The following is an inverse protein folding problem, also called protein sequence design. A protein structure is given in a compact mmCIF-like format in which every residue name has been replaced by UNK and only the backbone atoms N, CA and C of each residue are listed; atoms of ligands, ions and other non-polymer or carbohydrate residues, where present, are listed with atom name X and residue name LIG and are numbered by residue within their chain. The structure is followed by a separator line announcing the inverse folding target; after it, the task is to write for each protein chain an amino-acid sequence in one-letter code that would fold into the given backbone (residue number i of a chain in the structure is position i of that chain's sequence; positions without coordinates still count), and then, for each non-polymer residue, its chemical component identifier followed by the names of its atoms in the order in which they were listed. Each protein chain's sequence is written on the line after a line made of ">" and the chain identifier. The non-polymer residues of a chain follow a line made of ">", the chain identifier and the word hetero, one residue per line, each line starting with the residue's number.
data_IF_080001252943
#
_entry.id   IF_080001252943
#
_cell.length_a   1.000
_cell.length_b   1.000
_cell.length_c   1.000
_cell.angle_alpha   90.00
_cell.angle_beta   90.00
_cell.angle_gamma   90.00
#
_symmetry.space_group_name_H-M   'P 1'
#
loop_
_entity.id
_entity.type
_entity.pdbx_description
1 polymer ?
#
# COMPACT_ATOMS: atom_id res chain seq x y z
N UNK A 1 -55.07 -24.00 25.41
CA UNK A 1 -54.52 -23.87 23.89
C UNK A 1 -53.06 -23.15 24.43
N UNK A 2 -52.16 -23.98 24.33
CA UNK A 2 -50.36 -23.39 23.87
C UNK A 2 -50.13 -23.15 23.08
N UNK A 3 -49.78 -21.98 22.67
CA UNK A 3 -48.86 -21.80 21.41
C UNK A 3 -47.55 -21.79 21.52
N UNK A 4 -46.77 -23.23 21.12
CA UNK A 4 -45.15 -23.73 20.91
C UNK A 4 -44.81 -22.53 20.24
N UNK A 5 -43.79 -21.66 20.11
CA UNK A 5 -43.36 -20.36 19.53
C UNK A 5 -41.55 -21.72 19.09
N UNK A 6 -42.10 -21.53 17.94
CA UNK A 6 -40.75 -22.40 17.32
C UNK A 6 -39.79 -20.92 17.14
N UNK A 7 -38.79 -21.04 17.73
CA UNK A 7 -37.49 -20.10 17.52
C UNK A 7 -36.71 -20.69 16.67
N UNK A 8 -36.66 -20.20 15.80
CA UNK A 8 -35.66 -20.23 14.33
C UNK A 8 -34.02 -19.90 14.43
N UNK A 9 -33.02 -20.48 15.16
CA UNK A 9 -31.85 -20.47 14.89
C UNK A 9 -31.02 -20.52 13.75
N UNK A 10 -31.16 -18.85 13.18
CA UNK A 10 -30.10 -18.31 11.99
C UNK A 10 -28.71 -18.83 12.27
N UNK A 11 -28.24 -19.94 11.83
CA UNK A 11 -26.77 -19.89 11.90
C UNK A 11 -26.11 -18.94 10.99
N UNK A 12 -25.51 -18.10 11.47
CA UNK A 12 -24.54 -16.99 10.62
C UNK A 12 -23.30 -17.57 10.52
N UNK A 13 -22.95 -18.53 9.18
CA UNK A 13 -21.60 -18.67 8.85
C UNK A 13 -20.83 -17.94 8.36
N UNK A 14 -19.98 -17.64 9.22
CA UNK A 14 -18.81 -16.97 8.99
C UNK A 14 -17.97 -17.89 7.88
N UNK A 15 -17.95 -17.46 6.36
CA UNK A 15 -17.25 -17.19 6.04
C UNK A 15 -15.40 -16.87 5.87
N UNK A 16 -14.95 -17.63 6.73
CA UNK A 16 -13.29 -17.05 6.73
C UNK A 16 -12.30 -17.11 5.92
N UNK A 17 -12.46 -15.96 5.23
CA UNK A 17 -11.86 -15.17 3.78
C UNK A 17 -10.45 -16.07 4.42
N UNK A 18 -9.87 -16.93 3.09
CA UNK A 18 -8.85 -18.08 3.08
C UNK A 18 -7.61 -17.39 2.41
N UNK A 19 -8.23 -16.15 1.42
CA UNK A 19 -7.75 -15.27 -0.05
C UNK A 19 -5.93 -15.09 0.80
N UNK A 20 -5.60 -14.38 1.52
CA UNK A 20 -4.55 -14.15 2.20
C UNK A 20 -3.41 -15.50 2.34
N UNK A 21 -3.74 -16.50 2.85
CA UNK A 21 -3.57 -17.78 2.76
C UNK A 21 -3.22 -18.41 1.78
N UNK A 22 -3.62 -18.34 0.36
CA UNK A 22 -3.51 -19.05 -0.81
C UNK A 22 -3.07 -18.35 -1.33
N UNK A 23 -3.03 -16.59 -1.73
CA UNK A 23 -2.33 -16.06 -2.68
C UNK A 23 -0.43 -15.95 -2.26
N UNK A 24 -0.15 -17.08 -3.06
CA UNK A 24 1.48 -17.33 -2.69
C UNK A 24 2.46 -16.51 -3.71
N UNK A 25 1.42 -15.42 -5.05
CA UNK A 25 2.10 -15.49 -5.69
C UNK A 25 2.38 -13.72 -5.67
N UNK A 26 3.28 -13.38 -6.30
CA UNK A 26 3.89 -12.07 -6.32
C UNK A 26 4.06 -11.71 -7.76
N UNK A 27 2.95 -10.59 -8.80
CA UNK A 27 3.03 -10.12 -9.53
C UNK A 27 3.62 -9.11 -10.21
N UNK A 28 4.33 -8.87 -11.17
CA UNK A 28 4.23 -7.52 -12.03
C UNK A 28 2.91 -6.89 -12.21
N UNK A 29 2.93 -5.68 -11.26
CA UNK A 29 1.67 -4.66 -11.79
C UNK A 29 1.80 -4.25 -12.71
N UNK A 30 2.44 -3.83 -13.46
CA UNK A 30 2.13 -3.32 -14.90
C UNK A 30 1.13 -4.31 -16.20
N UNK A 31 1.63 -5.80 -15.45
CA UNK A 31 0.84 -6.53 -16.35
C UNK A 31 -0.88 -6.47 -16.35
N UNK A 32 -1.25 -6.74 -15.14
CA UNK A 32 -2.05 -6.25 -14.45
C UNK A 32 -3.15 -5.03 -14.38
N UNK A 33 -2.44 -3.97 -14.36
CA UNK A 33 -2.44 -2.45 -14.35
C UNK A 33 -1.69 -1.83 -15.22
N UNK A 34 -1.15 -1.22 -16.25
CA UNK A 34 0.08 -1.06 -17.68
C UNK A 34 -0.43 0.77 -17.18
N UNK A 35 -1.54 0.97 -16.39
CA UNK A 35 -1.97 2.34 -16.68
C UNK A 35 -1.72 3.12 -15.45
N UNK A 36 -1.71 2.33 -14.64
CA UNK A 36 -1.20 3.04 -13.02
C UNK A 36 0.18 3.74 -13.40
N UNK A 37 0.44 4.42 -12.34
CA UNK A 37 2.04 5.64 -12.98
C UNK A 37 2.77 5.36 -11.60
N UNK A 38 3.89 5.03 -12.41
CA UNK A 38 5.10 4.66 -11.10
C UNK A 38 6.05 5.36 -11.07
N UNK A 39 6.93 5.54 -9.78
CA UNK A 39 8.01 6.08 -9.48
C UNK A 39 8.74 5.64 -8.67
N UNK A 40 9.21 3.86 -9.06
CA UNK A 40 9.94 3.51 -7.61
C UNK A 40 11.16 4.00 -7.14
N UNK A 41 10.59 4.92 -6.11
CA UNK A 41 11.99 5.84 -5.44
C UNK A 41 12.84 4.67 -4.99
N UNK A 42 12.89 3.64 -4.54
CA UNK A 42 14.15 3.18 -4.20
C UNK A 42 14.73 2.51 -5.82
N UNK A 43 14.80 2.77 -6.37
CA UNK A 43 15.16 2.15 -7.80
C UNK A 43 16.33 3.56 -8.44
N UNK A 44 16.47 4.22 -7.64
CA UNK A 44 16.82 6.04 -7.78
C UNK A 44 17.50 6.10 -7.01
N UNK A 45 17.94 7.82 -6.89
CA UNK A 45 18.82 7.85 -6.35
C UNK A 45 17.77 9.36 -4.86
N UNK A 46 16.36 9.60 -5.53
CA UNK A 46 15.39 10.63 -4.94
C UNK A 46 14.80 9.48 -3.67
N UNK A 47 15.25 9.21 -3.09
CA UNK A 47 15.03 8.20 -1.27
C UNK A 47 15.87 8.92 -0.67
N UNK A 48 15.34 8.52 1.30
CA UNK A 48 16.01 8.86 2.07
C UNK A 48 17.13 8.42 2.17
N UNK A 49 17.72 7.53 1.29
CA UNK A 49 19.01 6.91 1.72
C UNK A 49 19.82 7.57 0.64
N UNK A 50 19.24 8.00 -0.26
CA UNK A 50 20.41 8.81 -1.70
C UNK A 50 21.09 7.67 -2.51
N UNK A 51 20.78 6.54 -2.29
CA UNK A 51 21.06 5.54 -3.14
C UNK A 51 20.08 4.85 -3.99
N UNK A 52 20.38 3.91 -4.66
CA UNK A 52 19.70 3.28 -5.51
C UNK A 52 19.64 1.47 -5.09
N UNK A 53 18.52 1.39 -4.37
CA UNK A 53 18.35 -0.04 -3.52
C UNK A 53 18.07 -0.94 -4.08
N UNK A 54 16.88 -0.74 -5.49
CA UNK A 54 16.13 -1.69 -5.84
C UNK A 54 16.89 -2.01 -7.18
N UNK A 55 16.70 -3.50 -8.11
CA UNK A 55 17.63 -3.75 -9.20
C UNK A 55 16.85 -3.42 -10.07
N UNK A 56 15.63 -3.11 -10.08
CA UNK A 56 14.10 -2.74 -11.21
C UNK A 56 13.34 -1.80 -10.32
N UNK A 57 12.87 -0.91 -11.55
CA UNK A 57 12.07 -0.26 -11.58
C UNK A 57 10.38 -0.29 -11.93
N UNK A 58 10.68 -1.83 -11.86
CA UNK A 58 9.13 -2.51 -11.66
C UNK A 58 8.56 -2.90 -10.32
N UNK A 59 7.23 -2.41 -10.28
CA UNK A 59 6.42 -2.46 -9.59
C UNK A 59 6.04 -3.87 -9.11
N UNK A 60 6.46 -4.63 -8.00
CA UNK A 60 5.96 -5.63 -7.57
C UNK A 60 4.79 -6.00 -6.33
N UNK A 61 3.73 -6.41 -6.65
CA UNK A 61 3.31 -7.41 -5.02
C UNK A 61 2.78 -7.91 -5.04
N UNK A 62 1.59 -8.81 -4.15
CA UNK A 62 0.93 -10.18 -4.25
C UNK A 62 0.05 -10.09 -5.04
N UNK A 63 -0.94 -10.73 -5.82
CA UNK A 63 -1.61 -11.03 -6.71
C UNK A 63 -2.68 -10.17 -6.38
N UNK A 64 -3.54 -10.15 -5.17
CA UNK A 64 -5.17 -9.93 -4.79
C UNK A 64 -4.51 -8.48 -4.54
N UNK A 65 -3.44 -7.68 -4.02
CA UNK A 65 -3.38 -6.79 -4.17
C UNK A 65 -2.78 -5.80 -5.64
N UNK A 66 -2.32 -6.58 -6.46
CA UNK A 66 -2.51 -5.81 -7.50
C UNK A 66 -3.29 -5.59 -8.23
N UNK A 67 -4.71 -6.69 -8.36
CA UNK A 67 -6.02 -6.86 -8.97
C UNK A 67 -7.15 -5.60 -7.78
N UNK A 68 -6.40 -5.70 -6.77
CA UNK A 68 -7.32 -4.03 -5.81
C UNK A 68 -6.71 -3.08 -6.12
N UNK A 69 -5.76 -2.82 -6.74
CA UNK A 69 -5.12 -1.31 -7.08
C UNK A 69 -5.65 -1.35 -8.52
N UNK A 70 -5.75 -2.23 -9.51
CA UNK A 70 -6.14 -1.85 -10.26
C UNK A 70 -7.94 -1.65 -10.05
N UNK A 71 -8.77 -2.32 -9.63
CA UNK A 71 -9.81 -1.54 -8.72
C UNK A 71 -10.13 0.17 -8.92
N UNK A 72 -8.91 -0.23 -7.75
CA UNK A 72 -9.26 1.38 -6.76
C UNK A 72 -8.72 2.55 -8.34
N UNK A 73 -7.75 2.02 -9.27
CA UNK A 73 -7.39 2.70 -10.09
C UNK A 73 -8.40 3.22 -11.31
N UNK A 74 -9.11 2.33 -11.76
CA UNK A 74 -10.69 1.75 -12.42
C UNK A 74 -11.54 3.11 -11.57
N UNK A 75 -11.86 3.36 -10.30
CA UNK A 75 -12.48 3.89 -9.82
C UNK A 75 -12.26 5.12 -9.73
N UNK A 76 -10.72 5.64 -9.35
CA UNK A 76 -10.63 7.24 -9.83
C UNK A 76 -10.31 7.79 -10.96
N UNK A 77 -10.62 6.81 -11.49
CA UNK A 77 -10.36 7.42 -13.54
C UNK A 77 -11.85 7.49 -13.80
N UNK A 78 -12.99 6.53 -13.10
CA UNK A 78 -14.25 6.97 -13.88
C UNK A 78 -15.14 7.73 -12.79
N UNK A 79 -14.69 8.10 -11.67
CA UNK A 79 -15.28 8.61 -10.69
C UNK A 79 -14.72 10.82 -10.35
N UNK A 80 -13.44 10.28 -10.64
CA UNK A 80 -12.68 11.86 -10.32
C UNK A 80 -11.67 12.14 -11.37
N UNK A 81 -11.56 11.34 -12.66
CA UNK A 81 -10.37 11.76 -13.65
C UNK A 81 -9.23 12.01 -13.17
N UNK A 82 -8.60 10.92 -11.72
CA UNK A 82 -7.92 11.13 -11.57
C UNK A 82 -6.78 9.24 -11.95
N UNK A 83 -5.65 8.99 -11.51
CA UNK A 83 -5.02 7.67 -11.27
C UNK A 83 -4.44 7.61 -9.79
N UNK A 84 -3.82 6.47 -9.56
CA UNK A 84 -2.88 5.91 -8.57
C UNK A 84 -1.27 6.45 -9.31
N UNK A 85 -0.35 6.45 -8.18
CA UNK A 85 0.78 6.41 -8.55
C UNK A 85 1.69 6.12 -7.55
N UNK A 86 2.63 4.88 -7.50
CA UNK A 86 2.95 4.01 -6.92
C UNK A 86 4.79 4.48 -6.75
N UNK A 87 4.96 4.27 -5.37
CA UNK A 87 6.57 4.73 -5.18
C UNK A 87 7.33 3.23 -4.32
N UNK A 88 6.18 2.54 -3.72
CA UNK A 88 7.27 1.69 -3.25
C UNK A 88 5.80 0.42 -3.08
N UNK A 89 6.31 -1.01 -3.08
CA UNK A 89 5.21 -1.98 -2.98
C UNK A 89 6.06 -3.47 -2.69
N UNK A 90 6.25 -4.34 -3.41
CA UNK A 90 7.06 -5.50 -2.63
C UNK A 90 8.31 -5.17 -2.82
N UNK A 91 9.09 -5.28 -1.58
CA UNK A 91 10.50 -5.06 -1.19
C UNK A 91 11.36 -5.95 -0.78
N UNK A 92 12.12 -6.35 -0.89
CA UNK A 92 12.55 -8.03 -0.80
C UNK A 92 13.64 -7.51 0.67
N UNK A 93 13.10 -8.63 1.55
CA UNK A 93 13.70 -8.70 2.98
C UNK A 93 15.41 -8.25 2.99
N UNK A 94 16.15 -8.67 1.67
CA UNK A 94 18.00 -8.29 1.59
C UNK A 94 17.46 -7.07 1.27
N UNK A 95 16.86 -5.78 0.99
CA UNK A 95 16.80 -4.40 0.51
C UNK A 95 16.07 -3.75 2.22
N UNK A 96 15.21 -4.54 2.44
CA UNK A 96 14.49 -3.94 4.30
C UNK A 96 16.38 -4.00 5.10
N UNK A 97 17.38 -4.96 4.74
CA UNK A 97 18.34 -4.79 5.92
C UNK A 97 18.97 -4.04 5.83
N UNK A 98 19.50 -3.83 4.27
CA UNK A 98 20.40 -2.46 3.23
C UNK A 98 19.68 -1.02 4.08
N UNK A 99 18.28 -0.64 4.34
CA UNK A 99 17.95 -0.08 4.37
C UNK A 99 18.15 0.56 5.96
N UNK A 100 17.80 -0.73 6.64
CA UNK A 100 18.12 -0.51 8.23
C UNK A 100 20.22 -0.42 8.31
N UNK A 101 20.35 -1.18 7.91
CA UNK A 101 22.19 -0.92 8.25
C UNK A 101 22.31 0.73 7.69
N UNK A 102 21.56 1.72 7.48
CA UNK A 102 21.60 2.53 6.59
C UNK A 102 21.24 3.37 7.66
N UNK A 103 20.33 3.49 8.28
CA UNK A 103 19.08 4.44 9.45
C UNK A 103 18.43 3.34 10.11
N UNK A 104 19.32 2.61 11.26
CA UNK A 104 18.89 1.77 12.42
C UNK A 104 17.89 2.30 13.35
N UNK A 105 16.75 2.88 12.98
CA UNK A 105 15.62 3.42 13.55
C UNK A 105 14.43 2.91 13.33
N UNK A 106 14.04 2.19 14.66
CA UNK A 106 12.69 1.51 14.23
C UNK A 106 11.54 2.37 14.03
N UNK A 107 11.66 3.65 14.21
CA UNK A 107 10.39 4.92 14.22
C UNK A 107 10.29 5.09 12.49
N UNK A 108 11.47 4.63 11.58
CA UNK A 108 11.31 5.42 10.43
C UNK A 108 11.76 4.27 9.58
N UNK A 109 12.37 2.81 9.59
CA UNK A 109 12.65 1.78 8.90
C UNK A 109 12.25 0.49 9.81
N UNK A 110 11.34 0.15 9.47
CA UNK A 110 11.13 -1.46 10.12
C UNK A 110 12.31 -2.46 10.32
N UNK A 111 12.13 -2.79 11.68
CA UNK A 111 13.15 -3.90 12.38
C UNK A 111 13.36 -5.03 11.09
N UNK A 112 14.25 -5.24 10.40
CA UNK A 112 14.34 -6.55 9.85
C UNK A 112 14.27 -8.30 10.54
N UNK A 113 14.69 -7.72 11.49
CA UNK A 113 14.59 -9.36 12.08
C UNK A 113 13.09 -10.02 12.42
N UNK A 114 11.84 -8.64 12.48
CA UNK A 114 10.40 -9.44 12.42
C UNK A 114 9.83 -8.77 11.15
N UNK A 115 10.74 -8.07 9.89
CA UNK A 115 10.41 -8.31 8.35
C UNK A 115 9.81 -7.02 8.56
N UNK A 116 9.31 -6.45 7.17
CA UNK A 116 7.92 -5.67 7.18
C UNK A 116 6.78 -6.12 6.05
N UNK A 117 6.00 -5.11 6.15
CA UNK A 117 4.60 -4.84 5.45
C UNK A 117 5.16 -4.87 3.93
N UNK A 118 5.46 -4.45 3.46
CA UNK A 118 6.28 -4.31 1.92
C UNK A 118 7.25 -5.94 1.65
N UNK A 119 7.55 -6.38 3.02
CA UNK A 119 8.33 -8.14 2.51
C UNK A 119 7.36 -8.70 2.35
N UNK A 120 6.00 -8.22 2.79
CA UNK A 120 5.17 -9.52 2.75
C UNK A 120 4.26 -9.38 0.99
N UNK A 121 4.48 -8.37 0.61
CA UNK A 121 3.98 -8.44 -0.74
C UNK A 121 2.46 -7.33 -0.70
N UNK A 122 2.27 -6.56 0.78
CA UNK A 122 0.83 -6.52 1.05
C UNK A 122 0.47 -5.33 1.39
N UNK A 123 1.51 -4.54 1.33
CA UNK A 123 2.11 -3.15 1.09
C UNK A 123 2.47 -2.22 0.10
N UNK A 124 1.59 -0.81 0.41
CA UNK A 124 1.98 -0.12 -0.95
C UNK A 124 2.04 1.39 -0.60
N UNK A 125 2.93 1.63 -1.19
CA UNK A 125 3.32 3.55 -1.31
C UNK A 125 2.70 3.78 -2.04
N UNK A 126 1.67 5.27 -1.76
CA UNK A 126 1.06 5.39 -3.28
C UNK A 126 0.60 7.16 -2.86
N UNK A 127 0.23 7.47 -4.14
CA UNK A 127 -0.42 8.94 -3.87
C UNK A 127 -1.41 8.66 -5.31
N UNK A 128 -2.28 9.89 -5.39
CA UNK A 128 -3.28 10.43 -6.57
C UNK A 128 -2.53 11.39 -7.43
N UNK A 129 -2.64 11.34 -8.86
CA UNK A 129 -2.20 12.20 -10.12
C UNK A 129 -3.59 12.33 -10.37
N UNK A 130 -3.33 13.34 -11.06
CA UNK A 130 -4.74 14.42 -12.05
C UNK A 130 -4.65 13.88 -13.55
N UNK A 131 -5.01 13.80 -14.60
CA UNK A 131 -4.75 13.75 -15.68
C UNK A 131 -3.67 13.99 -16.76
N UNK A 132 -2.87 14.80 -16.57
CA UNK A 132 -1.40 15.20 -16.73
C UNK A 132 -0.45 14.28 -16.00
N UNK A 133 -0.83 13.79 -15.01
CA UNK A 133 -0.04 12.80 -14.46
C UNK A 133 0.75 13.54 -13.01
N UNK A 134 -0.25 15.23 -12.44
CA UNK A 134 0.99 16.06 -11.53
C UNK A 134 0.45 15.31 -10.36
N UNK A 135 1.09 15.30 -9.55
CA UNK A 135 0.71 14.42 -7.72
C UNK A 135 -0.25 15.52 -7.55
N UNK A 136 -1.50 15.24 -6.98
CA UNK A 136 -2.30 15.41 -5.60
C UNK A 136 -1.15 15.90 -4.48
N UNK A 137 -1.26 17.55 -4.09
CA UNK A 137 -1.04 17.99 -2.90
C UNK A 137 -1.00 17.23 -1.62
N UNK A 138 -0.15 16.81 -1.38
CA UNK A 138 -0.56 15.75 0.04
C UNK A 138 -0.22 16.47 1.11
N UNK A 139 0.70 17.51 1.34
CA UNK A 139 0.91 18.43 2.34
C UNK A 139 2.76 18.56 2.62
N UNK A 140 3.39 16.84 3.13
CA UNK A 140 4.32 16.34 2.85
C UNK A 140 4.69 15.99 1.39
N UNK A 141 6.19 15.40 1.08
CA UNK A 141 6.49 14.48 -0.17
C UNK A 141 6.50 13.23 0.90
N UNK A 142 6.61 12.32 -0.12
CA UNK A 142 6.74 11.08 0.41
C UNK A 142 8.13 11.03 1.46
N UNK A 143 8.73 9.69 2.41
CA UNK A 143 9.41 9.94 3.28
C UNK A 143 9.69 11.03 4.06
N UNK A 144 8.39 11.74 4.35
CA UNK A 144 8.92 12.87 5.19
C UNK A 144 8.68 12.26 6.50
N UNK A 145 9.71 12.24 7.79
CA UNK A 145 9.64 11.80 8.48
C UNK A 145 9.26 12.52 9.87
N UNK A 146 8.28 14.02 9.45
CA UNK A 146 7.74 14.21 10.77
C UNK A 146 6.70 14.00 11.17
N UNK A 147 5.86 14.45 12.50
CA UNK A 147 4.55 14.48 12.44
C UNK A 147 3.55 14.64 11.56
N UNK A 148 4.14 15.71 10.53
CA UNK A 148 3.22 16.26 9.39
C UNK A 148 2.56 15.25 8.46
N UNK A 149 3.32 14.45 8.41
CA UNK A 149 3.11 13.27 7.60
C UNK A 149 1.87 12.12 7.78
N UNK A 150 1.27 12.38 9.16
CA UNK A 150 0.81 11.69 9.43
C UNK A 150 -0.68 12.04 8.98
N UNK A 151 -1.85 10.50 8.97
CA UNK A 151 -2.99 11.00 8.70
C UNK A 151 -3.89 12.13 9.44
N UNK A 152 -3.58 12.03 11.36
CA UNK A 152 -4.51 13.22 11.79
C UNK A 152 -3.49 14.31 11.72
N UNK A 153 -2.71 14.64 10.85
CA UNK A 153 -2.22 15.78 10.96
C UNK A 153 -2.81 17.00 10.46
N UNK A 154 -3.93 17.82 10.76
CA UNK A 154 -4.75 18.90 9.64
C UNK A 154 -4.31 20.65 9.85
N UNK A 155 -3.29 20.35 9.94
CA UNK A 155 -2.83 22.07 9.91
C UNK A 155 -2.03 22.23 8.68
N UNK A 156 -3.08 22.17 7.36
CA UNK A 156 -2.92 21.97 6.36
C UNK A 156 -3.97 22.75 5.65
N UNK A 157 -4.13 23.66 4.13
CA UNK A 157 -4.83 24.41 3.73
C UNK A 157 -5.96 22.92 2.93
N UNK A 158 -7.34 23.97 3.20
CA UNK A 158 -8.08 22.78 3.53
C UNK A 158 -8.14 21.67 1.53
N UNK A 159 -7.84 22.51 0.91
CA UNK A 159 -7.69 21.33 -0.25
C UNK A 159 -6.76 20.37 -0.13
N UNK A 160 -5.38 20.67 0.83
CA UNK A 160 -4.72 19.31 0.78
C UNK A 160 -5.74 17.97 1.69
N UNK A 161 -5.96 18.95 2.70
CA UNK A 161 -6.77 17.90 3.64
C UNK A 161 -7.80 17.15 2.84
N UNK A 162 -8.80 17.32 1.95
CA UNK A 162 -9.13 17.09 0.83
C UNK A 162 -8.92 16.03 0.11
N UNK A 163 -7.33 16.46 -0.19
CA UNK A 163 -6.76 15.01 -1.08
C UNK A 163 -6.54 14.09 -0.20
N UNK A 164 -5.90 14.09 1.15
CA UNK A 164 -5.58 13.00 1.77
C UNK A 164 -6.84 12.13 2.57
N UNK A 165 -7.49 13.22 2.46
CA UNK A 165 -9.38 12.04 2.73
C UNK A 165 -9.68 11.24 1.71
N UNK A 166 -9.98 11.85 0.27
CA UNK A 166 -9.58 11.14 -0.58
C UNK A 166 -9.01 10.09 -0.85
N UNK A 167 -7.90 10.26 -0.57
CA UNK A 167 -7.06 8.87 -0.74
C UNK A 167 -7.07 7.96 0.28
N UNK A 168 -7.55 8.22 1.62
CA UNK A 168 -7.93 7.16 2.64
C UNK A 168 -9.08 6.92 2.63
N UNK A 169 -10.04 7.38 1.69
CA UNK A 169 -11.91 6.75 1.98
C UNK A 169 -11.27 5.70 0.85
N UNK A 170 -10.71 5.94 -0.42
CA UNK A 170 -10.81 5.15 -1.32
C UNK A 170 -9.55 3.98 -0.93
N UNK A 171 -8.69 4.10 -0.56
CA UNK A 171 -7.67 2.93 -0.12
C UNK A 171 -8.59 1.89 0.62
N UNK A 172 -9.11 2.59 2.17
CA UNK A 172 -9.85 1.91 2.67
C UNK A 172 -10.87 0.73 2.42
N UNK A 173 -12.07 2.01 1.41
CA UNK A 173 -13.16 0.74 0.40
C UNK A 173 -12.80 -0.20 0.00
N UNK A 174 -11.53 -0.15 -0.72
CA UNK A 174 -10.79 -1.33 -1.35
C UNK A 174 -10.50 -2.26 -0.39
N UNK A 175 -10.71 -2.07 1.04
CA UNK A 175 -9.76 -3.24 1.65
C UNK A 175 -8.02 -3.03 2.19
N UNK A 176 -7.61 -1.78 2.49
CA UNK A 176 -6.72 -1.19 2.88
C UNK A 176 -6.54 -0.59 4.02
N UNK A 177 -5.87 -0.87 5.14
CA UNK A 177 -5.92 0.02 6.62
C UNK A 177 -4.40 1.15 6.37
N UNK A 178 -4.61 2.12 6.82
CA UNK A 178 -3.55 2.92 6.79
C UNK A 178 -2.77 2.64 8.18
N UNK A 179 -1.12 3.61 8.42
CA UNK A 179 -0.46 3.59 8.81
C UNK A 179 -0.59 5.35 9.56
N UNK A 180 -0.96 5.06 10.84
CA UNK A 180 -1.46 6.50 11.36
C UNK A 180 -0.20 7.76 10.98
N UNK A 181 1.19 7.17 10.72
CA UNK A 181 2.06 8.03 10.63
C UNK A 181 2.43 8.35 9.08
N UNK A 182 1.73 7.99 8.26
CA UNK A 182 2.32 7.96 7.33
C UNK A 182 1.19 8.20 6.02
N UNK A 183 0.98 9.23 5.45
CA UNK A 183 -0.32 9.92 4.81
C UNK A 183 -0.47 8.53 3.50
N UNK A 184 0.79 8.21 2.87
CA UNK A 184 1.17 7.00 1.47
C UNK A 184 0.89 5.65 2.03
N UNK A 185 1.60 5.62 3.53
CA UNK A 185 1.16 3.73 3.12
C UNK A 185 -0.02 3.17 3.94
N UNK A 186 0.07 1.86 2.89
CA UNK A 186 -1.27 1.59 2.75
C UNK A 186 -1.38 -0.24 2.89
N UNK A 187 -1.71 -1.19 3.86
CA UNK A 187 -1.54 -2.65 3.96
C UNK A 187 -2.86 -2.89 3.32
N UNK A 188 -3.07 -4.16 2.33
CA UNK A 188 -4.10 -5.19 2.27
C UNK A 188 -4.28 -5.80 3.70
N UNK A 189 -5.76 -5.53 3.67
CA UNK A 189 -6.37 -6.25 4.76
C UNK A 189 -5.44 -7.81 5.07
N UNK A 190 -5.38 -7.93 6.39
CA UNK A 190 -4.85 -9.78 6.96
C UNK A 190 -3.31 -9.51 6.39
N UNK A 191 -2.65 -8.32 6.09
CA UNK A 191 -1.33 -8.30 5.49
C UNK A 191 0.06 -9.52 6.92
N UNK A 192 -0.45 -9.48 7.70
CA UNK A 192 0.18 -10.67 8.57
C UNK A 192 0.59 -11.96 7.99
N UNK A 193 -1.36 -12.56 7.43
CA UNK A 193 -1.12 -14.14 7.20
C UNK A 193 -0.16 -14.07 5.91
N UNK A 194 -0.10 -13.08 5.05
CA UNK A 194 0.92 -13.18 3.83
C UNK A 194 2.04 -13.67 4.50
N UNK A 195 3.33 -14.51 3.95
CA UNK A 195 4.46 -14.88 3.98
C UNK A 195 5.38 -13.67 3.87
N UNK A 196 6.16 -13.38 4.52
CA UNK A 196 7.43 -12.45 4.31
C UNK A 196 8.35 -13.33 2.99
N UNK A 197 8.83 -12.62 2.02
CA UNK A 197 9.30 -13.12 0.79
C UNK A 197 11.14 -12.22 0.41
N UNK A 198 12.05 -12.67 0.44
CA UNK A 198 13.92 -12.46 -0.18
C UNK A 198 13.46 -12.23 -1.56
N UNK A 199 12.72 -12.53 -2.72
CA UNK A 199 12.78 -12.94 -3.90
C UNK A 199 13.30 -11.38 -4.90
N UNK A 200 13.84 -11.46 -5.32
CA UNK A 200 14.74 -10.37 -6.51
C UNK A 200 14.51 -10.73 -7.83
N UNK A 201 13.84 -9.65 -8.93
CA UNK A 201 13.49 -9.35 -9.93
C UNK A 201 14.72 -8.67 -10.70
N UNK A 202 14.94 -8.89 -11.46
CA UNK A 202 15.97 -8.11 -12.38
C UNK A 202 15.02 -7.57 -13.29
N UNK A 203 15.53 -6.25 -13.83
CA UNK A 203 15.69 -5.65 -15.39
C UNK A 203 16.23 -6.57 -16.30
N UNK A 204 15.39 -7.85 -16.48
CA UNK A 204 15.57 -8.39 -18.17
C UNK A 204 15.44 -7.73 -19.13
#
# INVERSE_FOLDING_TARGET
>A
MYKVLFTVFILIIFFRNTDAQNDTSIVFLGSVDSTIITDVKYATTDNFAGKILYPTDKVYCRKIVAEKLKEINSYLKKNHNLRLKIFDAYRPLSVQKKMWEIYPDPNFVADPATGSRHNRGAAVDLTIVDSNGVELLMGTLYDDFTDKAGHSYTDFPTHILVNRKLLLNVMTMFGFNHLESEWWHYDYKDWRRFSIIDQTFNNK
#
